data_IF_256153149170
#
_entry.id   IF_256153149170
#
_cell.length_a   1.000
_cell.length_b   1.000
_cell.length_c   1.000
_cell.angle_alpha   90.00
_cell.angle_beta   90.00
_cell.angle_gamma   90.00
#
_symmetry.space_group_name_H-M   'P 1'
#
loop_
_entity.id
_entity.type
_entity.pdbx_description
1 polymer ?
#
# COMPACT_ATOMS: atom_id res chain seq x y z
N UNK A 1 18.07 13.08 -6.20
CA UNK A 1 18.50 11.76 -5.47
C UNK A 1 17.18 11.61 -4.32
N UNK A 2 16.36 10.81 -4.55
CA UNK A 2 15.44 10.17 -3.42
C UNK A 2 16.11 9.86 -2.28
N UNK A 3 14.77 10.12 -1.86
CA UNK A 3 15.53 9.91 -0.06
C UNK A 3 14.68 9.08 0.45
N UNK A 4 15.11 8.30 1.31
CA UNK A 4 14.59 7.03 2.30
C UNK A 4 13.48 7.83 3.02
N UNK A 5 12.15 7.03 3.38
CA UNK A 5 10.90 7.20 3.79
C UNK A 5 11.29 7.62 5.43
N UNK A 6 10.13 9.16 5.35
CA UNK A 6 10.93 10.03 6.73
C UNK A 6 9.30 10.15 7.34
N UNK A 7 8.50 9.69 6.62
CA UNK A 7 6.83 10.08 7.62
C UNK A 7 6.48 8.36 7.30
N UNK A 8 5.32 8.00 8.11
CA UNK A 8 4.50 6.65 7.95
C UNK A 8 3.71 7.27 8.61
N UNK A 9 2.23 7.63 7.54
CA UNK A 9 0.70 8.46 8.38
C UNK A 9 0.21 6.77 7.64
N UNK A 10 -0.79 6.43 9.05
CA UNK A 10 -1.87 5.62 9.11
C UNK A 10 -3.26 6.09 9.18
N UNK A 11 -4.09 5.98 8.37
CA UNK A 11 -5.28 6.26 8.09
C UNK A 11 -5.92 5.61 8.62
N UNK A 12 -6.90 6.14 9.70
CA UNK A 12 -7.51 5.10 10.82
C UNK A 12 -9.31 5.93 9.89
N UNK A 13 -10.08 4.84 10.05
CA UNK A 13 -11.95 5.18 10.11
C UNK A 13 -12.30 4.29 11.49
N UNK A 14 -12.35 4.63 12.58
CA UNK A 14 -13.01 4.08 13.53
C UNK A 14 -14.72 4.29 13.65
N UNK A 15 -15.35 2.94 14.32
CA UNK A 15 -16.69 3.02 13.93
C UNK A 15 -17.83 4.49 14.81
N UNK A 16 -16.73 4.97 16.12
CA UNK A 16 -17.42 5.37 17.16
C UNK A 16 -17.12 6.87 16.94
N UNK A 17 -16.31 7.64 15.80
CA UNK A 17 -15.79 8.38 15.58
C UNK A 17 -15.47 9.04 14.59
N UNK A 18 -15.01 10.22 14.07
CA UNK A 18 -14.53 10.55 12.56
C UNK A 18 -13.21 10.26 12.63
N UNK A 19 -12.87 9.72 10.98
CA UNK A 19 -11.35 9.51 10.68
C UNK A 19 -10.44 10.16 11.17
N UNK A 20 -9.32 9.70 11.48
CA UNK A 20 -7.85 10.00 11.97
C UNK A 20 -6.78 9.96 11.42
N UNK A 21 -5.58 10.33 11.53
CA UNK A 21 -4.58 9.99 11.07
C UNK A 21 -3.68 9.44 12.21
N UNK A 22 -2.93 8.66 12.11
CA UNK A 22 -1.36 8.75 13.41
C UNK A 22 -0.09 8.69 12.13
N UNK A 23 0.86 9.61 13.09
CA UNK A 23 1.84 10.23 11.97
C UNK A 23 3.15 9.32 13.02
N UNK A 24 4.17 8.71 12.03
CA UNK A 24 5.07 8.36 12.96
C UNK A 24 5.95 8.82 11.91
N UNK A 25 6.97 9.65 12.80
CA UNK A 25 8.06 10.69 12.23
C UNK A 25 9.17 9.11 12.48
N UNK A 26 10.31 9.64 11.40
CA UNK A 26 11.54 8.67 11.07
C UNK A 26 11.09 6.57 11.52
N UNK A 27 10.22 6.41 10.99
CA UNK A 27 9.72 4.97 10.93
C UNK A 27 10.99 3.99 10.68
N UNK A 28 10.76 3.06 11.59
CA UNK A 28 11.53 1.82 11.63
C UNK A 28 11.06 1.03 10.59
N UNK A 29 11.67 -0.02 10.03
CA UNK A 29 11.32 -0.72 9.44
C UNK A 29 10.03 -1.38 9.96
N UNK A 30 10.14 -2.57 11.04
CA UNK A 30 9.07 -3.12 11.85
C UNK A 30 7.87 -1.78 11.69
N UNK A 31 7.87 -0.86 12.18
CA UNK A 31 6.90 0.15 12.31
C UNK A 31 6.22 0.00 11.12
N UNK A 32 6.82 0.49 10.20
CA UNK A 32 6.25 0.29 8.74
C UNK A 32 5.76 -1.55 8.46
N UNK A 33 6.62 -2.18 8.51
CA UNK A 33 5.87 -3.86 8.72
C UNK A 33 4.52 -4.10 9.41
N UNK A 34 4.54 -3.51 10.68
CA UNK A 34 3.57 -3.39 11.68
C UNK A 34 2.16 -3.23 10.51
N UNK A 35 2.28 -1.80 10.32
CA UNK A 35 0.70 -0.88 10.09
C UNK A 35 0.62 -1.61 8.72
N UNK A 36 1.14 -1.91 7.49
CA UNK A 36 1.09 -2.62 6.36
C UNK A 36 0.26 -4.18 7.02
N UNK A 37 0.81 -5.16 7.96
CA UNK A 37 0.44 -5.67 8.19
C UNK A 37 -0.78 -5.80 9.07
N UNK A 38 -1.18 -4.70 9.58
CA UNK A 38 -2.27 -4.88 10.60
C UNK A 38 -3.11 -3.91 9.63
N UNK A 39 -3.45 -3.78 8.06
CA UNK A 39 -4.42 -3.34 7.18
C UNK A 39 -5.75 -4.04 7.09
N UNK A 40 -6.75 -3.69 7.01
CA UNK A 40 -7.77 -4.34 6.83
C UNK A 40 -8.74 -3.43 6.11
N UNK A 41 -10.16 -3.88 5.21
CA UNK A 41 -10.57 -3.27 4.49
C UNK A 41 -11.97 -2.03 5.47
N UNK A 42 -11.52 -2.20 6.42
CA UNK A 42 -12.18 -0.89 7.52
C UNK A 42 -11.78 0.04 8.42
N UNK A 43 -11.05 -0.22 9.33
CA UNK A 43 -11.01 0.45 10.57
C UNK A 43 -9.45 0.67 10.06
N UNK A 44 -8.66 -0.08 9.07
CA UNK A 44 -7.46 0.60 8.76
C UNK A 44 -6.85 0.69 7.33
N UNK A 45 -7.50 1.15 6.84
CA UNK A 45 -7.91 0.86 5.30
C UNK A 45 -6.67 1.44 4.75
N UNK A 46 -5.54 2.27 4.86
CA UNK A 46 -4.40 2.99 4.19
C UNK A 46 -3.54 3.10 5.35
N UNK A 47 -2.51 2.90 4.50
CA UNK A 47 -0.99 3.56 5.27
C UNK A 47 0.00 4.10 4.06
N UNK A 48 0.30 5.39 4.67
CA UNK A 48 0.68 6.02 3.64
C UNK A 48 2.61 6.15 3.92
N UNK A 49 3.25 6.16 2.80
CA UNK A 49 4.68 6.10 3.46
C UNK A 49 5.50 7.45 2.38
N UNK A 50 5.84 8.66 3.52
CA UNK A 50 6.39 9.49 2.69
C UNK A 50 7.62 10.23 2.34
N UNK A 51 8.51 10.07 1.66
CA UNK A 51 10.25 10.87 1.93
C UNK A 51 10.53 12.58 2.11
N UNK A 52 9.01 13.11 2.54
CA UNK A 52 9.38 14.82 2.86
C UNK A 52 8.55 14.54 3.71
N UNK A 53 8.38 15.62 4.44
CA UNK A 53 7.75 16.68 5.37
C UNK A 53 6.37 17.21 4.77
N UNK A 54 5.97 17.16 3.53
CA UNK A 54 4.99 18.00 2.98
C UNK A 54 4.50 16.53 2.09
N UNK A 55 3.00 17.21 2.08
CA UNK A 55 2.09 15.79 2.07
C UNK A 55 2.00 16.01 -0.08
N UNK A 56 2.83 16.86 -0.49
CA UNK A 56 3.08 16.94 -1.47
C UNK A 56 3.69 16.28 -3.07
N UNK A 57 4.95 15.81 -2.36
CA UNK A 57 5.63 15.31 -2.94
C UNK A 57 5.97 13.74 -2.84
N UNK A 58 6.02 12.79 -3.63
CA UNK A 58 6.03 11.24 -3.73
C UNK A 58 5.66 10.57 -2.83
N UNK A 59 4.91 10.29 -2.21
CA UNK A 59 4.27 9.28 -1.07
C UNK A 59 3.82 7.94 -2.11
N UNK A 60 4.20 6.52 -0.97
CA UNK A 60 3.20 5.22 -1.76
C UNK A 60 2.29 5.14 -0.73
N UNK A 61 1.30 4.61 -1.04
CA UNK A 61 0.17 4.63 -0.53
C UNK A 61 -0.05 3.07 -1.04
N UNK A 62 -0.47 2.01 0.73
CA UNK A 62 -0.76 1.06 0.45
C UNK A 62 -2.23 1.08 1.12
N UNK A 63 -3.30 0.38 0.16
CA UNK A 63 -4.46 0.80 0.46
C UNK A 63 -5.42 -0.73 0.53
N UNK A 64 -6.35 -1.35 1.79
CA UNK A 64 -6.73 -2.04 1.76
C UNK A 64 -6.67 -2.92 2.93
N UNK A 65 -7.11 -4.95 2.28
CA UNK A 65 -6.27 -5.32 3.65
C UNK A 65 -7.06 -6.49 3.43
N UNK A 66 -7.02 -7.91 4.45
CA UNK A 66 -7.56 -8.79 4.34
C UNK A 66 -7.44 -9.54 3.27
N UNK A 67 -5.56 -9.47 2.68
CA UNK A 67 -5.44 -10.41 1.37
C UNK A 67 -5.22 -9.99 0.54
N UNK A 68 -5.93 -8.19 0.53
CA UNK A 68 -6.51 -7.81 -0.87
C UNK A 68 -5.58 -6.29 -0.97
N UNK A 69 -4.72 -6.13 -1.63
CA UNK A 69 -3.92 -4.97 -1.16
C UNK A 69 -3.98 -4.35 -2.82
N UNK A 70 -4.14 -2.96 -2.75
CA UNK A 70 -3.36 -1.95 -3.62
C UNK A 70 -2.18 -0.90 -3.56
N UNK A 71 -1.22 -0.86 -4.09
CA UNK A 71 -0.41 0.41 -4.40
C UNK A 71 -0.28 1.23 -5.10
N UNK A 72 0.57 2.09 -4.82
CA UNK A 72 -0.61 3.57 -5.96
C UNK A 72 0.64 4.85 -5.15
N UNK A 73 0.85 5.68 -5.85
CA UNK A 73 1.57 6.65 -5.39
C UNK A 73 0.41 7.85 -5.43
N UNK A 74 0.32 8.81 -4.39
CA UNK A 74 -0.40 9.59 -3.79
C UNK A 74 -0.96 10.57 -5.32
N UNK A 75 -0.28 11.11 -6.01
CA UNK A 75 -0.19 11.63 -7.13
C UNK A 75 -0.83 10.73 -8.58
N UNK A 76 -1.47 10.72 -9.40
CA UNK A 76 -1.22 10.00 -10.52
C UNK A 76 0.15 9.42 -11.14
N UNK A 77 0.22 8.17 -11.03
CA UNK A 77 1.86 8.28 -11.67
C UNK A 77 1.85 6.96 -11.65
N UNK A 78 2.86 6.16 -10.53
CA UNK A 78 3.04 4.77 -10.55
C UNK A 78 2.01 4.12 -9.85
N UNK A 79 1.76 3.14 -10.39
CA UNK A 79 1.01 1.52 -9.92
C UNK A 79 0.73 0.60 -10.06
N UNK A 80 1.00 -0.07 -9.23
CA UNK A 80 0.65 -1.78 -9.55
C UNK A 80 0.03 -2.00 -10.10
N UNK A 81 0.57 -3.08 -11.05
CA UNK A 81 -0.93 -3.49 -12.33
C UNK A 81 -0.22 -5.10 -12.76
N UNK A 82 -0.81 -5.71 -11.99
CA UNK A 82 -0.69 -7.16 -12.61
C UNK A 82 -1.22 -7.67 -14.54
N UNK A 83 -0.54 -7.46 -15.35
CA UNK A 83 -1.51 -7.38 -16.77
C UNK A 83 -2.17 -8.30 -17.32
N UNK A 84 -1.82 -9.79 -16.40
CA UNK A 84 -2.40 -11.29 -16.21
C UNK A 84 -3.79 -11.19 -15.59
N UNK A 85 -3.87 -10.43 -15.22
CA UNK A 85 -5.30 -10.13 -14.60
C UNK A 85 -6.66 -9.29 -15.45
N UNK A 86 -7.54 -9.04 -15.10
CA UNK A 86 -8.56 -8.56 -16.00
C UNK A 86 -8.80 -7.18 -15.65
N UNK A 87 -9.46 -6.55 -16.53
CA UNK A 87 -9.75 -4.90 -16.42
C UNK A 87 -11.47 -4.74 -15.91
N UNK A 88 -11.68 -5.52 -14.33
CA UNK A 88 -12.79 -5.66 -13.60
C UNK A 88 -12.55 -4.79 -12.86
N UNK A 89 -13.55 -3.42 -12.35
CA UNK A 89 -13.75 -3.13 -11.35
C UNK A 89 -14.23 -3.69 -10.19
N UNK A 90 -13.30 -3.31 -8.91
CA UNK A 90 -13.62 -4.19 -7.81
C UNK A 90 -13.57 -2.88 -6.69
N UNK A 91 -14.22 -2.97 -5.64
CA UNK A 91 -14.14 -2.44 -4.29
C UNK A 91 -13.33 -3.06 -3.57
N UNK A 92 -12.12 -2.18 -2.68
CA UNK A 92 -11.06 -2.70 -1.88
C UNK A 92 -11.16 -2.52 -0.53
N UNK A 93 -11.76 -1.19 -0.25
CA UNK A 93 -12.17 -0.31 1.28
C UNK A 93 -13.65 0.13 1.09
N UNK A 94 -14.17 -0.47 2.62
CA UNK A 94 -15.50 -0.64 2.99
C UNK A 94 -15.88 0.56 3.64
N UNK A 95 -15.52 0.89 4.17
CA UNK A 95 -15.43 2.42 5.17
C UNK A 95 -15.33 3.47 4.16
N UNK A 96 -16.22 4.46 4.57
CA UNK A 96 -16.50 5.93 4.06
C UNK A 96 -16.46 5.89 2.77
N UNK A 97 -16.15 6.90 1.96
CA UNK A 97 -15.85 6.71 0.92
C UNK A 97 -15.53 5.30 -0.10
N UNK A 98 -15.37 4.46 0.38
CA UNK A 98 -14.59 3.44 -0.26
C UNK A 98 -13.12 4.02 -1.40
N UNK A 99 -12.20 2.58 -1.60
CA UNK A 99 -11.79 2.46 -2.80
C UNK A 99 -12.02 1.93 -3.74
N UNK A 100 -11.82 2.04 -5.16
CA UNK A 100 -12.28 1.50 -6.35
C UNK A 100 -10.85 1.31 -7.27
N UNK A 101 -10.89 0.09 -7.33
CA UNK A 101 -9.19 0.21 -8.58
C UNK A 101 -9.94 -1.44 -9.12
N UNK A 102 -8.96 -1.83 -9.88
CA UNK A 102 -9.19 -2.56 -11.12
C UNK A 102 -8.80 -4.43 -10.43
N UNK A 103 -9.25 -5.46 -10.56
CA UNK A 103 -8.52 -6.53 -10.24
C UNK A 103 -7.31 -6.72 -10.43
N UNK A 104 -6.39 -5.90 -11.64
CA UNK A 104 -5.26 -6.02 -11.81
C UNK A 104 -4.63 -5.34 -11.03
N UNK A 105 -5.01 -4.55 -10.41
CA UNK A 105 -4.35 -3.41 -9.34
C UNK A 105 -4.08 -3.93 -7.85
N UNK A 106 -4.58 -5.32 -7.99
CA UNK A 106 -4.55 -6.17 -6.45
C UNK A 106 -3.54 -6.91 -6.65
N UNK A 107 -3.04 -7.04 -5.15
CA UNK A 107 -1.78 -8.08 -4.66
C UNK A 107 -2.86 -8.53 -3.42
N UNK A 108 -2.56 -9.83 -3.56
CA UNK A 108 -2.77 -10.98 -2.41
C UNK A 108 -2.11 -11.92 -1.56
N UNK A 109 -0.91 -11.44 -2.50
CA UNK A 109 0.28 -11.87 -1.23
C UNK A 109 0.99 -10.45 -1.17
N UNK A 110 0.49 -11.06 0.94
CA UNK A 110 0.94 -9.93 1.78
C UNK A 110 2.89 -9.91 1.57
N UNK A 111 3.42 -11.06 1.17
CA UNK A 111 4.91 -10.92 1.01
C UNK A 111 5.26 -10.28 0.08
N UNK A 112 4.23 -10.21 -1.03
CA UNK A 112 5.00 -9.19 -2.27
C UNK A 112 4.70 -7.68 -1.85
N UNK A 113 3.24 -7.38 -1.43
CA UNK A 113 3.66 -6.42 -0.44
C UNK A 113 4.70 -5.43 0.13
N UNK A 114 5.04 -6.43 1.24
CA UNK A 114 5.95 -6.01 2.15
C UNK A 114 7.28 -6.18 1.35
N UNK A 115 7.54 -6.84 0.65
CA UNK A 115 9.06 -6.72 -0.24
C UNK A 115 9.02 -5.05 -1.37
N UNK A 116 8.36 -4.97 -2.03
CA UNK A 116 7.58 -4.04 -2.52
C UNK A 116 8.07 -2.33 -2.17
N UNK A 117 7.03 -2.59 -0.47
CA UNK A 117 7.45 -1.66 0.46
C UNK A 117 8.61 -1.49 1.26
N UNK A 118 9.20 -2.53 1.05
CA UNK A 118 10.72 -2.64 1.89
C UNK A 118 11.26 -1.78 1.10
N UNK A 119 11.56 -1.99 -0.65
CA UNK A 119 12.58 -1.17 -1.50
C UNK A 119 12.14 0.09 -1.58
N UNK A 120 11.25 0.58 -1.54
CA UNK A 120 10.56 1.79 -1.65
C UNK A 120 10.96 2.76 -0.43
N UNK A 121 10.44 1.63 1.02
CA UNK A 121 10.94 1.86 2.28
C UNK A 121 12.89 2.51 2.40
N UNK A 122 13.42 1.54 1.68
CA UNK A 122 14.83 2.14 1.75
C UNK A 122 15.19 3.65 0.63
N UNK A 123 14.75 3.42 -0.54
CA UNK A 123 15.36 3.91 -1.62
C UNK A 123 14.08 5.46 -1.83
N UNK A 124 12.94 5.48 -1.35
CA UNK A 124 11.94 6.53 -1.53
C UNK A 124 12.00 6.73 -2.89
N UNK A 125 12.18 5.87 -3.58
CA UNK A 125 12.07 5.59 -5.50
C UNK A 125 10.86 4.51 -5.89
N UNK A 126 9.96 4.76 -6.70
CA UNK A 126 9.46 3.82 -7.99
C UNK A 126 10.29 3.09 -8.74
N UNK A 127 11.65 4.07 -8.90
CA UNK A 127 12.24 2.78 -9.90
C UNK A 127 12.62 1.27 -9.58
N UNK A 128 12.55 0.48 -10.84
CA UNK A 128 12.64 -1.24 -10.26
C UNK A 128 11.53 -1.53 -9.71
N UNK A 129 10.48 -1.01 -9.43
CA UNK A 129 9.27 -1.84 -8.58
C UNK A 129 8.37 -2.36 -9.70
N UNK A 130 8.72 -2.07 -11.00
CA UNK A 130 7.28 -2.56 -11.71
C UNK A 130 8.43 -4.39 -11.98
N UNK A 131 9.55 -4.28 -11.43
CA UNK A 131 9.97 -5.79 -11.63
C UNK A 131 8.96 -6.71 -10.70
N UNK A 132 8.15 -6.13 -9.91
CA UNK A 132 7.15 -7.01 -9.03
C UNK A 132 6.22 -7.23 -9.85
N UNK A 133 6.10 -6.73 -10.91
CA UNK A 133 4.64 -6.60 -11.90
C UNK A 133 4.56 -7.94 -12.50
N UNK A 134 3.37 -8.39 -11.99
CA UNK A 134 3.23 -9.82 -12.56
C UNK A 134 3.60 -11.06 -12.09
N UNK A 135 4.43 -10.79 -11.00
CA UNK A 135 4.81 -12.32 -9.95
C UNK A 135 3.61 -12.71 -8.99
N UNK A 136 3.00 -13.31 -10.02
CA UNK A 136 1.77 -14.23 -9.34
C UNK A 136 2.71 -15.05 -8.37
N UNK A 137 2.28 -15.47 -7.57
CA UNK A 137 2.92 -16.25 -6.28
C UNK A 137 2.23 -18.01 -7.00
N UNK A 138 3.14 -18.47 -7.12
CA UNK A 138 2.78 -19.60 -7.15
C UNK A 138 3.43 -21.03 -6.19
N UNK A 139 2.75 -20.47 -5.14
CA UNK A 139 2.28 -21.28 -3.85
C UNK A 139 2.05 -22.49 -4.25
N UNK A 140 2.38 -24.04 -4.35
CA UNK A 140 1.63 -25.05 -4.88
C UNK A 140 1.07 -25.07 -3.21
N UNK A 141 -0.15 -25.69 -3.65
CA UNK A 141 -1.18 -26.52 -2.78
C UNK A 141 -0.41 -27.80 -2.53
N UNK A 142 0.32 -27.81 -1.29
CA UNK A 142 0.41 -29.04 -1.14
C UNK A 142 -0.38 -30.08 -0.51
N UNK A 143 -0.74 -31.33 -0.62
CA UNK A 143 -2.08 -31.89 -0.81
C UNK A 143 -2.71 -32.65 0.84
#
# INVERSE_FOLDING_TARGET
>A
MSSPVHHLTVIRYPADRPGDTVVTVEPTWDDVAAAVSRLDDHEFPIVELSCTEHDDDEALLVIGGRGRYALTQSVPGWQFSDPSRPDREVRLWTSDQGYFCTEREIITDLGLVLRIVEEFYRTGSYDGLDRFAGVADDSEVTP
#
